data_IF_196573601471
#
_entry.id   IF_196573601471
#
_cell.length_a   1.000
_cell.length_b   1.000
_cell.length_c   1.000
_cell.angle_alpha   90.00
_cell.angle_beta   90.00
_cell.angle_gamma   90.00
#
_symmetry.space_group_name_H-M   'P 1'
#
loop_
_entity.id
_entity.type
_entity.pdbx_description
1 polymer ?
#
# COMPACT_ATOMS: atom_id res chain seq x y z
N UNK A 1 22.92 17.59 -0.67
CA UNK A 1 23.87 16.40 -0.80
C UNK A 1 23.09 15.26 -0.18
N UNK A 2 22.11 14.52 -0.96
CA UNK A 2 21.29 13.44 -0.62
C UNK A 2 21.96 12.31 -0.67
N UNK A 3 21.96 11.96 0.64
CA UNK A 3 22.66 10.51 1.15
C UNK A 3 21.91 9.17 0.83
N UNK A 4 22.99 8.44 -0.13
CA UNK A 4 22.10 7.19 -0.71
C UNK A 4 22.18 5.76 0.59
N UNK A 5 20.97 5.83 1.29
CA UNK A 5 20.68 4.67 1.71
C UNK A 5 21.86 4.60 3.28
N UNK A 6 21.05 4.88 4.41
CA UNK A 6 21.03 4.16 5.71
C UNK A 6 20.48 5.59 6.71
N UNK A 7 19.22 5.23 7.15
CA UNK A 7 19.12 4.61 8.86
C UNK A 7 17.53 3.89 8.92
N UNK A 8 17.82 2.95 9.71
CA UNK A 8 16.73 1.31 9.58
C UNK A 8 15.97 2.53 11.25
N UNK A 9 15.26 3.80 10.69
CA UNK A 9 14.20 4.57 11.89
C UNK A 9 13.08 4.44 12.19
N UNK A 10 12.61 3.12 10.95
CA UNK A 10 10.98 3.09 10.42
C UNK A 10 10.55 3.77 10.05
N UNK A 11 10.48 5.46 10.22
CA UNK A 11 10.34 6.14 9.81
C UNK A 11 11.21 6.02 7.88
N UNK A 12 10.77 6.15 6.72
CA UNK A 12 11.26 6.68 5.35
C UNK A 12 11.75 8.10 5.23
N UNK A 13 13.74 7.90 5.76
CA UNK A 13 14.01 9.39 5.49
C UNK A 13 13.60 10.47 4.77
N UNK A 14 13.15 11.19 5.82
CA UNK A 14 12.17 12.54 4.50
C UNK A 14 13.40 12.79 2.95
N UNK A 15 14.77 12.43 3.51
CA UNK A 15 15.73 12.64 2.41
C UNK A 15 15.75 11.92 0.69
N UNK A 16 14.93 10.61 1.01
CA UNK A 16 14.97 9.87 -0.13
C UNK A 16 13.44 10.67 -0.95
N UNK A 17 13.63 10.60 -2.60
CA UNK A 17 12.76 10.52 -3.49
C UNK A 17 11.61 9.75 -3.38
N UNK A 18 10.56 10.21 -3.14
CA UNK A 18 9.39 8.83 -3.23
C UNK A 18 8.74 8.63 -4.73
N UNK A 19 7.59 7.67 -4.82
CA UNK A 19 6.90 8.08 -5.75
C UNK A 19 5.85 8.60 -5.73
N UNK A 20 5.64 9.72 -6.53
CA UNK A 20 4.40 10.97 -6.54
C UNK A 20 5.96 12.06 -6.09
N UNK A 21 6.81 11.73 -5.63
CA UNK A 21 7.70 13.37 -5.38
C UNK A 21 7.52 13.77 -6.37
N UNK A 22 7.56 15.75 -6.97
CA UNK A 22 7.99 15.89 -7.43
C UNK A 22 9.51 16.41 -7.35
N UNK A 23 9.86 15.98 -8.71
CA UNK A 23 11.72 16.19 -8.68
C UNK A 23 11.99 17.58 -9.66
N UNK A 24 13.08 17.73 -8.87
CA UNK A 24 13.87 19.15 -8.97
C UNK A 24 14.55 19.16 -10.32
N UNK A 25 14.59 20.62 -10.96
CA UNK A 25 15.28 20.68 -12.26
C UNK A 25 16.75 19.98 -12.37
N UNK A 26 17.67 19.84 -10.91
CA UNK A 26 18.92 19.32 -11.66
C UNK A 26 19.19 17.74 -11.34
N UNK A 27 18.28 17.17 -10.76
CA UNK A 27 17.50 15.75 -10.90
C UNK A 27 16.95 15.22 -12.21
N UNK A 28 16.50 16.04 -12.63
CA UNK A 28 15.54 16.00 -14.31
C UNK A 28 16.55 15.77 -14.96
N UNK A 29 17.26 17.08 -15.03
CA UNK A 29 18.99 17.06 -15.87
C UNK A 29 20.08 15.76 -15.60
N UNK A 30 19.77 15.00 -14.12
CA UNK A 30 20.69 14.00 -14.05
C UNK A 30 19.86 12.32 -14.93
N UNK A 31 18.70 12.87 -14.57
CA UNK A 31 17.92 11.85 -15.26
C UNK A 31 17.88 11.48 -16.95
N UNK A 32 18.24 12.85 -17.46
CA UNK A 32 18.33 13.48 -18.90
C UNK A 32 19.74 12.50 -19.55
N UNK A 33 20.70 13.11 -18.62
CA UNK A 33 21.78 12.91 -19.02
C UNK A 33 22.25 10.94 -18.89
N UNK A 34 21.55 10.28 -18.09
CA UNK A 34 22.17 9.26 -18.06
C UNK A 34 20.33 8.57 -18.40
N UNK A 35 19.85 8.62 -19.25
CA UNK A 35 18.84 7.88 -19.84
C UNK A 35 19.38 6.98 -20.81
N UNK A 36 18.24 6.10 -20.62
CA UNK A 36 18.17 4.45 -21.24
C UNK A 36 16.96 4.81 -22.22
N UNK A 37 16.17 5.10 -21.59
CA UNK A 37 14.91 5.44 -22.73
C UNK A 37 14.44 6.69 -21.66
N UNK A 38 13.70 7.54 -23.22
CA UNK A 38 13.10 8.52 -23.21
C UNK A 38 12.28 9.04 -24.14
N UNK A 39 10.68 9.68 -23.61
CA UNK A 39 9.89 10.21 -24.44
C UNK A 39 9.59 11.60 -23.41
N UNK A 40 8.59 12.74 -24.24
CA UNK A 40 8.34 13.65 -24.05
C UNK A 40 7.86 13.47 -23.17
N UNK A 41 7.37 12.55 -22.13
CA UNK A 41 6.40 12.31 -20.87
C UNK A 41 7.66 11.63 -19.65
N UNK A 42 8.06 10.83 -20.20
CA UNK A 42 8.56 9.76 -19.19
C UNK A 42 10.24 9.81 -19.55
N UNK A 43 10.92 9.77 -18.65
CA UNK A 43 13.02 9.73 -18.70
C UNK A 43 12.72 8.27 -17.89
N UNK A 44 13.58 7.27 -18.41
CA UNK A 44 14.30 6.08 -17.72
C UNK A 44 15.91 6.08 -17.66
N UNK A 45 16.32 5.74 -16.53
CA UNK A 45 17.66 6.15 -16.26
C UNK A 45 18.25 4.22 -17.60
N UNK A 46 19.54 4.53 -17.93
CA UNK A 46 20.38 3.55 -18.25
C UNK A 46 20.41 2.11 -17.29
N UNK A 47 21.07 2.38 -16.04
CA UNK A 47 21.55 2.25 -14.94
C UNK A 47 20.33 1.31 -14.31
N UNK A 48 20.62 -0.35 -14.07
CA UNK A 48 19.76 -1.33 -13.55
C UNK A 48 19.71 -0.86 -12.49
N UNK A 49 18.26 -0.73 -11.59
CA UNK A 49 18.26 -0.30 -10.39
C UNK A 49 17.99 -1.43 -9.01
N UNK A 50 17.29 -2.32 -9.32
CA UNK A 50 17.86 -3.98 -8.97
C UNK A 50 16.47 -5.27 -10.27
N UNK A 51 16.45 -6.14 -9.90
CA UNK A 51 15.90 -6.91 -10.75
C UNK A 51 14.83 -7.27 -10.15
N UNK A 52 13.67 -7.75 -10.40
CA UNK A 52 12.14 -8.17 -10.27
C UNK A 52 11.98 -9.15 -11.12
N UNK A 53 11.61 -10.54 -10.83
CA UNK A 53 11.47 -12.16 -11.59
C UNK A 53 12.17 -11.71 -12.66
N UNK A 54 13.18 -11.80 -12.65
CA UNK A 54 14.09 -11.85 -13.90
C UNK A 54 14.05 -10.56 -14.67
N UNK A 55 13.01 -9.74 -14.73
CA UNK A 55 13.25 -8.42 -15.43
C UNK A 55 13.89 -7.29 -14.86
N UNK A 56 15.07 -6.44 -15.34
CA UNK A 56 15.40 -4.95 -14.90
C UNK A 56 14.06 -4.41 -14.85
N UNK A 57 14.56 -3.56 -13.58
CA UNK A 57 13.65 -2.20 -12.60
C UNK A 57 14.54 -1.35 -13.06
N UNK A 58 14.36 -0.23 -13.34
CA UNK A 58 14.94 1.54 -13.39
C UNK A 58 14.29 2.35 -12.70
N UNK A 59 15.30 3.24 -12.59
CA UNK A 59 14.88 4.61 -12.05
C UNK A 59 14.21 5.61 -13.02
N UNK A 60 12.73 5.99 -12.70
CA UNK A 60 11.61 6.56 -13.79
C UNK A 60 10.95 7.72 -12.97
N UNK A 61 11.19 8.91 -14.45
CA UNK A 61 10.57 9.65 -13.56
C UNK A 61 9.43 10.37 -15.27
N UNK A 62 8.50 10.74 -14.63
CA UNK A 62 7.18 11.42 -15.65
C UNK A 62 6.68 12.72 -15.33
N UNK A 63 5.63 12.93 -16.21
CA UNK A 63 4.88 13.79 -16.17
C UNK A 63 3.77 13.76 -16.65
N UNK A 64 2.53 14.36 -16.14
CA UNK A 64 1.11 13.69 -17.05
C UNK A 64 1.15 14.46 -17.96
N UNK A 65 1.69 16.07 -18.53
CA UNK A 65 1.60 16.46 -19.69
C UNK A 65 3.08 17.11 -19.82
N UNK A 66 2.90 17.92 -21.23
CA UNK A 66 4.01 18.77 -21.32
C UNK A 66 4.10 19.96 -20.30
N UNK A 67 2.85 20.58 -19.78
CA UNK A 67 2.99 21.16 -18.81
C UNK A 67 3.11 21.29 -17.45
N UNK A 68 2.95 19.74 -16.96
CA UNK A 68 3.07 19.35 -15.44
C UNK A 68 4.65 19.80 -15.03
N UNK A 69 4.81 19.66 -13.95
CA UNK A 69 6.09 19.10 -13.47
C UNK A 69 5.88 17.77 -13.43
N UNK A 70 7.97 17.33 -13.09
CA UNK A 70 8.39 16.04 -13.25
C UNK A 70 8.30 15.38 -11.74
N UNK A 71 7.48 14.13 -12.59
CA UNK A 71 7.61 13.84 -10.56
C UNK A 71 7.96 12.11 -10.47
N UNK A 72 8.61 11.81 -9.87
CA UNK A 72 9.14 10.52 -9.29
C UNK A 72 8.46 9.37 -9.71
N UNK A 73 8.07 8.42 -10.56
CA UNK A 73 7.45 7.14 -10.84
C UNK A 73 8.07 5.56 -9.69
N UNK A 74 9.33 5.93 -8.92
CA UNK A 74 9.86 5.24 -8.55
C UNK A 74 10.89 3.96 -9.47
N UNK A 75 10.61 2.61 -9.34
CA UNK A 75 11.58 1.66 -9.69
C UNK A 75 10.55 0.72 -11.11
N UNK A 76 10.52 1.32 -12.18
CA UNK A 76 9.60 0.58 -12.96
C UNK A 76 10.54 -0.70 -14.26
N UNK A 77 9.18 -0.99 -14.49
CA UNK A 77 10.45 -2.34 -15.88
C UNK A 77 9.94 -0.99 -17.14
N UNK A 78 10.80 -1.23 -18.18
CA UNK A 78 11.02 -0.49 -19.26
C UNK A 78 9.29 -0.22 -20.07
N UNK A 79 9.26 1.17 -19.84
CA UNK A 79 8.03 1.91 -20.82
C UNK A 79 6.95 1.59 -19.51
N UNK A 80 6.66 1.06 -18.01
CA UNK A 80 6.19 1.77 -17.45
C UNK A 80 6.55 2.62 -16.51
N UNK A 81 5.24 3.12 -15.47
CA UNK A 81 5.25 4.28 -15.13
C UNK A 81 4.83 3.61 -13.14
N UNK A 82 4.01 2.03 -13.52
CA UNK A 82 4.05 1.49 -12.00
C UNK A 82 5.77 1.06 -11.27
N UNK A 83 6.05 1.95 -9.96
CA UNK A 83 6.69 1.57 -9.26
C UNK A 83 6.86 -0.32 -8.68
N UNK A 84 7.66 -0.87 -8.86
CA UNK A 84 7.97 -2.40 -8.47
C UNK A 84 9.03 -2.92 -7.53
N UNK A 85 9.58 -1.86 -6.98
CA UNK A 85 10.57 -2.02 -6.20
C UNK A 85 9.14 -1.63 -4.53
N UNK A 86 9.82 -2.73 -3.62
CA UNK A 86 8.72 -2.78 -2.30
C UNK A 86 9.07 -1.82 -1.57
N UNK A 87 10.66 -1.37 -1.64
CA UNK A 87 11.17 -0.64 -0.34
C UNK A 87 10.97 1.02 -0.88
N UNK A 88 10.12 0.82 -1.95
CA UNK A 88 9.92 2.71 -2.31
C UNK A 88 8.06 2.16 -2.15
N UNK A 89 7.49 1.55 -1.96
CA UNK A 89 6.13 1.66 -2.16
C UNK A 89 5.26 2.21 -0.51
N UNK A 90 4.20 2.82 -0.55
CA UNK A 90 3.92 3.48 0.68
C UNK A 90 3.04 2.07 1.61
N UNK A 91 3.08 2.00 2.96
CA UNK A 91 2.22 1.29 3.41
C UNK A 91 0.76 1.71 3.43
N UNK A 92 0.13 0.59 3.62
CA UNK A 92 -1.49 1.01 3.40
C UNK A 92 -2.35 0.18 4.54
N UNK A 93 -3.00 1.11 5.43
CA UNK A 93 -3.81 -0.06 6.21
C UNK A 93 -5.11 -0.35 5.97
N UNK A 94 -5.49 -1.99 6.32
CA UNK A 94 -6.85 -2.08 5.87
C UNK A 94 -7.60 -2.54 7.01
N UNK A 95 -8.36 -1.95 7.21
CA UNK A 95 -9.63 -1.86 7.81
C UNK A 95 -10.76 -3.03 7.44
N UNK A 96 -10.79 -3.83 8.26
CA UNK A 96 -12.06 -4.77 7.62
C UNK A 96 -12.71 -5.89 8.68
N UNK A 97 -13.86 -6.10 8.78
CA UNK A 97 -14.42 -6.98 9.92
C UNK A 97 -13.83 -8.33 9.47
N UNK A 98 -13.30 -8.77 11.06
CA UNK A 98 -12.78 -10.01 11.43
C UNK A 98 -13.66 -10.63 12.14
N UNK A 99 -14.04 -10.27 13.08
CA UNK A 99 -14.71 -11.23 14.53
C UNK A 99 -15.96 -11.62 13.40
N UNK A 100 -16.77 -12.88 13.53
CA UNK A 100 -17.89 -13.59 13.27
C UNK A 100 -18.58 -14.40 14.60
N UNK A 101 -19.51 -14.77 14.21
CA UNK A 101 -20.52 -15.72 15.27
C UNK A 101 -20.57 -17.10 14.65
N UNK A 102 -20.32 -17.51 13.24
CA UNK A 102 -20.23 -18.27 12.42
C UNK A 102 -18.81 -19.15 12.35
N UNK A 103 -18.76 -19.67 11.77
CA UNK A 103 -17.55 -20.32 10.60
C UNK A 103 -17.57 -19.56 9.31
N UNK A 104 -18.43 -19.64 8.60
CA UNK A 104 -18.96 -19.41 7.53
C UNK A 104 -18.52 -18.12 7.20
N UNK A 105 -19.52 -17.12 8.11
CA UNK A 105 -18.80 -15.61 8.02
C UNK A 105 -17.64 -15.17 8.10
N UNK A 106 -16.69 -16.01 9.45
CA UNK A 106 -14.92 -15.74 9.82
C UNK A 106 -14.80 -16.02 8.11
N UNK A 107 -14.98 -17.06 7.41
CA UNK A 107 -14.05 -17.25 6.19
C UNK A 107 -14.64 -16.38 5.56
N UNK A 108 -15.57 -15.81 4.86
CA UNK A 108 -16.08 -14.69 4.41
C UNK A 108 -15.34 -13.47 4.48
N UNK A 109 -15.49 -12.80 5.85
CA UNK A 109 -14.26 -11.89 6.60
C UNK A 109 -12.97 -11.93 5.95
N UNK A 110 -12.44 -13.13 6.11
CA UNK A 110 -11.24 -13.70 5.89
C UNK A 110 -10.91 -13.05 4.21
N UNK A 111 -11.55 -14.09 3.61
CA UNK A 111 -11.94 -13.68 1.97
C UNK A 111 -12.04 -12.16 1.64
N UNK A 112 -12.51 -11.59 2.62
CA UNK A 112 -12.79 -9.81 2.09
C UNK A 112 -11.23 -9.26 2.39
N UNK A 113 -10.77 -9.59 3.75
CA UNK A 113 -9.40 -9.40 3.82
C UNK A 113 -8.37 -9.14 3.06
N UNK A 114 -8.31 -10.47 2.38
CA UNK A 114 -7.64 -11.32 1.35
C UNK A 114 -7.81 -10.57 0.17
N UNK A 115 -8.73 -10.27 -0.29
CA UNK A 115 -9.29 -9.48 -1.50
C UNK A 115 -8.68 -7.95 -1.33
N UNK A 116 -8.75 -7.09 -0.23
CA UNK A 116 -8.41 -6.08 0.05
C UNK A 116 -7.05 -6.19 -0.11
N UNK A 117 -6.09 -7.28 0.30
CA UNK A 117 -5.12 -7.22 0.89
C UNK A 117 -3.96 -6.79 -0.76
N UNK A 118 -4.74 -8.09 -1.49
CA UNK A 118 -4.31 -8.04 -3.52
C UNK A 118 -4.57 -6.79 -3.78
N UNK A 119 -5.76 -5.97 -3.80
CA UNK A 119 -6.39 -4.84 -4.28
C UNK A 119 -4.87 -3.96 -3.98
N UNK A 120 -4.71 -3.53 -2.91
CA UNK A 120 -3.57 -2.88 -2.17
C UNK A 120 -2.37 -3.34 -2.70
N UNK A 121 -1.32 -4.25 -3.07
CA UNK A 121 -0.86 -4.84 -3.91
C UNK A 121 -0.81 -4.39 -5.07
N UNK A 122 -1.62 -4.41 -5.74
CA UNK A 122 -2.31 -4.81 -7.44
C UNK A 122 -1.96 -2.68 -7.76
N UNK A 123 -2.38 -1.90 -6.66
CA UNK A 123 -2.47 -0.35 -6.99
C UNK A 123 -0.78 -0.05 -6.42
N UNK A 124 0.21 -1.31 -6.67
CA UNK A 124 1.49 -0.83 -5.83
C UNK A 124 2.41 -0.43 -4.49
N UNK A 125 1.60 -1.15 -3.10
CA UNK A 125 1.28 -0.66 -2.14
C UNK A 125 1.44 -2.15 -1.31
N UNK A 126 1.84 -1.34 -0.04
CA UNK A 126 2.13 -2.87 0.66
C UNK A 126 0.91 -2.62 1.95
N UNK A 127 0.01 -4.01 1.28
CA UNK A 127 -1.00 -3.96 2.86
C UNK A 127 -0.52 -4.58 4.14
N UNK A 128 -1.02 -3.57 4.73
CA UNK A 128 -0.99 -4.32 6.19
C UNK A 128 -2.52 -4.82 6.87
N UNK A 129 -2.36 -5.75 7.46
CA UNK A 129 -3.51 -6.30 7.70
C UNK A 129 -3.41 -7.16 9.13
N UNK A 130 -3.33 -6.40 10.21
CA UNK A 130 -3.52 -7.25 11.13
C UNK A 130 -3.82 -8.28 11.54
N UNK A 131 -5.47 -8.16 11.46
CA UNK A 131 -6.34 -9.11 11.50
C UNK A 131 -6.64 -10.42 11.03
N UNK A 132 -5.55 -10.34 9.65
CA UNK A 132 -5.21 -11.48 9.21
C UNK A 132 -4.26 -12.70 10.02
N UNK A 133 -3.32 -12.07 10.63
CA UNK A 133 -1.99 -12.80 11.14
C UNK A 133 -2.40 -13.05 12.52
N UNK A 134 -2.42 -12.17 13.10
CA UNK A 134 -2.64 -12.37 14.58
C UNK A 134 -3.56 -12.74 14.90
N UNK A 135 -4.93 -13.26 14.76
CA UNK A 135 -5.75 -14.25 15.29
C UNK A 135 -4.96 -15.75 14.96
N UNK A 136 -3.91 -15.95 13.99
CA UNK A 136 -3.52 -17.23 14.01
C UNK A 136 -2.13 -17.45 14.83
N UNK A 137 -1.87 -16.82 15.95
CA UNK A 137 -1.22 -17.26 16.75
C UNK A 137 -1.79 -16.15 18.34
N UNK A 138 -3.19 -15.86 18.27
CA UNK A 138 -3.59 -15.44 19.56
C UNK A 138 -4.88 -15.08 19.25
N UNK A 139 -5.05 -15.44 20.76
CA UNK A 139 -7.03 -15.16 20.99
C UNK A 139 -7.34 -14.19 21.44
N UNK A 140 -8.46 -13.60 20.75
CA UNK A 140 -9.13 -11.93 20.83
C UNK A 140 -10.16 -12.08 21.70
N UNK A 141 -10.56 -13.58 22.39
CA UNK A 141 -11.19 -13.94 23.53
C UNK A 141 -10.81 -13.42 24.84
N UNK A 142 -9.43 -13.76 24.84
CA UNK A 142 -8.62 -13.57 26.01
C UNK A 142 -7.83 -12.03 25.82
N UNK A 143 -8.52 -11.31 27.00
CA UNK A 143 -8.66 -9.92 27.18
C UNK A 143 -7.01 -9.43 26.96
N UNK A 144 -5.96 -9.87 27.57
CA UNK A 144 -4.68 -9.61 27.49
C UNK A 144 -4.03 -10.05 26.04
N UNK A 145 -4.57 -10.76 25.52
CA UNK A 145 -4.05 -10.94 23.86
C UNK A 145 -4.78 -10.22 23.35
N UNK A 146 -6.33 -9.81 23.11
CA UNK A 146 -6.85 -8.69 22.61
C UNK A 146 -6.21 -6.82 23.01
N UNK A 147 -5.91 -6.86 24.01
CA UNK A 147 -5.12 -5.79 23.93
C UNK A 147 -3.66 -5.42 23.15
N UNK A 148 -2.50 -6.76 22.98
CA UNK A 148 -1.92 -6.50 22.37
C UNK A 148 -2.16 -6.35 20.83
N UNK A 149 -2.94 -7.05 20.50
CA UNK A 149 -3.55 -6.97 18.67
C UNK A 149 -4.10 -5.69 18.37
N UNK A 150 -4.64 -4.92 19.30
CA UNK A 150 -5.26 -3.87 18.91
C UNK A 150 -3.99 -2.62 18.83
N UNK A 151 -3.03 -2.39 20.14
CA UNK A 151 -1.74 -1.56 20.24
C UNK A 151 -0.82 -1.90 19.08
N UNK A 152 -0.73 -3.35 19.07
CA UNK A 152 0.24 -3.30 18.01
C UNK A 152 -0.25 -3.05 16.77
N UNK A 153 -1.54 -3.74 16.19
CA UNK A 153 -2.16 -2.89 15.36
C UNK A 153 -1.88 -1.55 14.68
N UNK A 154 -2.67 -1.04 16.17
CA UNK A 154 -1.97 0.61 16.10
C UNK A 154 -0.93 1.23 15.64
N UNK A 155 0.08 0.50 15.84
CA UNK A 155 1.85 0.76 16.14
C UNK A 155 1.91 0.61 14.56
N UNK A 156 1.28 -0.33 13.93
CA UNK A 156 1.89 -0.71 12.44
C UNK A 156 0.90 0.58 11.39
N UNK A 157 -0.18 0.87 11.89
CA UNK A 157 -0.83 1.83 11.45
C UNK A 157 -0.18 3.00 11.49
N UNK A 158 0.80 3.16 12.49
CA UNK A 158 1.48 4.60 12.35
C UNK A 158 2.59 4.41 11.25
N UNK A 159 2.56 3.19 10.72
CA UNK A 159 4.03 2.89 9.92
C UNK A 159 3.06 3.54 8.02
N UNK A 160 1.72 3.60 8.15
CA UNK A 160 0.87 3.89 6.85
C UNK A 160 0.72 5.05 6.53
N UNK A 161 0.96 5.25 5.25
CA UNK A 161 0.33 6.60 4.48
C UNK A 161 -0.99 6.81 4.31
N UNK A 162 -1.78 5.95 4.25
CA UNK A 162 -2.91 5.83 4.12
C UNK A 162 -3.84 4.67 4.52
N UNK A 163 -5.18 4.46 4.42
CA UNK A 163 -5.73 3.31 4.70
C UNK A 163 -7.31 3.18 3.89
N UNK A 164 -7.23 1.86 3.70
CA UNK A 164 -8.62 1.45 3.09
C UNK A 164 -9.35 0.47 4.05
N UNK A 165 -10.63 1.26 4.30
CA UNK A 165 -12.06 0.35 5.09
C UNK A 165 -12.56 -0.05 3.85
N UNK A 166 -13.18 -1.71 4.53
CA UNK A 166 -13.82 -2.42 3.32
C UNK A 166 -14.98 -3.09 4.27
N UNK A 167 -16.22 -2.83 3.88
CA UNK A 167 -17.10 -2.66 4.57
C UNK A 167 -18.49 -3.74 3.45
N UNK A 168 -19.07 -4.45 4.07
CA UNK A 168 -20.39 -5.53 3.59
C UNK A 168 -21.43 -5.03 4.30
N UNK A 169 -22.26 -4.62 3.58
CA UNK A 169 -23.37 -4.00 3.60
C UNK A 169 -24.07 -2.76 4.90
N UNK A 170 -22.72 -2.30 4.51
CA UNK A 170 -22.01 -0.89 5.08
C UNK A 170 -21.76 -1.34 6.78
N UNK A 171 -21.96 -2.32 7.03
CA UNK A 171 -21.53 -2.55 8.64
C UNK A 171 -19.98 -2.29 8.52
N UNK A 172 -20.32 -1.90 10.27
CA UNK A 172 -18.74 -1.50 10.68
C UNK A 172 -18.69 -1.95 11.95
N UNK A 173 -17.96 -2.84 12.42
CA UNK A 173 -17.52 -3.64 13.74
C UNK A 173 -17.20 -2.74 14.81
N UNK A 174 -17.15 -3.13 16.33
CA UNK A 174 -16.55 -2.26 17.16
C UNK A 174 -14.74 -2.17 17.01
N UNK A 175 -14.34 -2.92 16.44
CA UNK A 175 -12.87 -3.07 16.73
C UNK A 175 -12.82 -2.05 15.60
N UNK A 176 -13.01 -2.24 13.90
CA UNK A 176 -13.00 -1.00 12.98
C UNK A 176 -13.50 0.25 12.97
N UNK A 177 -14.33 0.50 14.02
CA UNK A 177 -14.81 1.84 14.24
C UNK A 177 -13.48 2.60 15.50
N UNK A 178 -13.14 1.72 16.13
CA UNK A 178 -11.98 2.20 16.88
C UNK A 178 -10.55 2.46 16.31
N UNK A 179 -10.40 1.47 14.81
CA UNK A 179 -9.37 1.40 13.78
C UNK A 179 -9.81 2.85 13.50
N UNK A 180 -10.68 3.23 12.73
CA UNK A 180 -10.99 3.89 11.89
C UNK A 180 -11.24 5.89 12.35
N UNK A 181 -11.52 5.79 13.84
CA UNK A 181 -11.29 6.94 14.91
C UNK A 181 -9.75 7.23 15.01
N UNK A 182 -9.20 5.76 15.03
CA UNK A 182 -7.75 6.77 15.20
C UNK A 182 -7.30 6.70 14.21
N UNK A 183 -7.40 6.01 12.89
CA UNK A 183 -6.67 6.81 11.70
C UNK A 183 -7.12 8.34 11.12
N UNK A 184 -8.16 8.76 11.65
CA UNK A 184 -9.04 10.07 11.38
C UNK A 184 -8.70 10.94 12.31
N UNK A 185 -9.08 10.94 13.14
CA UNK A 185 -8.99 11.68 14.49
C UNK A 185 -7.72 11.77 15.10
N UNK A 186 -6.87 10.38 15.48
CA UNK A 186 -5.67 10.43 15.71
C UNK A 186 -4.36 11.14 15.09
N UNK A 187 -4.37 10.16 14.07
CA UNK A 187 -3.36 10.36 13.04
C UNK A 187 -3.61 11.27 11.58
N UNK A 188 -4.77 11.58 12.07
CA UNK A 188 -5.30 12.89 10.73
C UNK A 188 -4.95 12.31 9.21
N UNK A 189 -5.36 10.94 8.81
CA UNK A 189 -4.21 10.20 8.24
C UNK A 189 -5.60 9.99 7.08
N UNK A 190 -5.22 10.13 5.58
CA UNK A 190 -6.77 10.33 4.54
C UNK A 190 -6.71 8.54 3.92
N UNK A 191 -7.78 8.25 3.33
CA UNK A 191 -7.72 6.74 2.93
C UNK A 191 -9.06 6.79 1.72
N UNK A 192 -9.60 5.27 1.59
CA UNK A 192 -10.80 4.98 1.26
C UNK A 192 -11.38 3.95 2.11
N UNK A 193 -12.45 4.36 0.95
CA UNK A 193 -13.38 3.27 1.51
C UNK A 193 -13.80 2.15 0.56
N UNK A 194 -14.25 0.88 0.28
CA UNK A 194 -15.11 0.58 -0.63
C UNK A 194 -17.01 -0.42 0.51
N UNK A 195 -17.41 -0.18 -0.21
CA UNK A 195 -18.90 -0.89 0.18
C UNK A 195 -19.12 -2.23 -0.76
N UNK A 196 -19.08 -3.30 -0.25
CA UNK A 196 -20.14 -4.25 -1.07
C UNK A 196 -21.09 -4.75 -0.80
N UNK A 197 -22.40 -5.19 -1.22
CA UNK A 197 -23.37 -5.57 -0.87
C UNK A 197 -22.82 -7.71 -0.87
N UNK A 198 -23.42 -8.41 0.11
CA UNK A 198 -23.45 -9.65 -0.17
C UNK A 198 -23.15 -10.23 -1.21
N UNK A 199 -24.07 -10.37 -2.13
CA UNK A 199 -24.52 -10.58 -3.55
C UNK A 199 -23.16 -9.88 -4.54
N UNK A 200 -22.56 -9.15 -4.43
CA UNK A 200 -21.67 -7.97 -4.94
C UNK A 200 -20.24 -8.89 -4.26
N UNK A 201 -20.57 -9.07 -3.20
CA UNK A 201 -18.92 -9.59 -3.13
C UNK A 201 -18.46 -11.38 -3.26
N UNK A 202 -19.59 -11.89 -3.28
CA UNK A 202 -19.48 -13.61 -4.16
C UNK A 202 -19.14 -13.15 -5.50
N UNK A 203 -19.38 -12.37 -6.26
CA UNK A 203 -19.00 -11.88 -7.62
C UNK A 203 -17.91 -11.79 -7.61
N UNK A 204 -17.41 -10.54 -7.18
CA UNK A 204 -15.42 -10.30 -6.67
C UNK A 204 -14.78 -11.57 -6.32
N UNK A 205 -15.19 -12.11 -5.13
CA UNK A 205 -14.48 -13.09 -4.98
C UNK A 205 -14.54 -14.22 -5.82
N UNK A 206 -15.73 -14.96 -6.60
CA UNK A 206 -15.57 -15.87 -7.19
C UNK A 206 -14.90 -15.57 -9.00
N UNK A 207 -14.70 -14.29 -8.99
CA UNK A 207 -13.97 -13.73 -10.84
C UNK A 207 -12.32 -14.29 -10.30
N UNK A 208 -11.81 -14.51 -9.08
CA UNK A 208 -10.45 -14.38 -8.42
C UNK A 208 -10.02 -16.06 -8.50
N UNK A 209 -11.12 -16.99 -8.60
CA UNK A 209 -10.63 -18.27 -8.45
C UNK A 209 -10.47 -18.73 -9.84
N UNK A 210 -11.14 -17.87 -10.55
CA UNK A 210 -10.80 -18.29 -11.96
C UNK A 210 -9.12 -17.82 -12.56
N UNK A 211 -8.78 -17.48 -11.78
CA UNK A 211 -7.28 -17.06 -12.47
C UNK A 211 -6.23 -17.63 -11.62
#
# INVERSE_FOLDING_TARGET
MQILFDNWTGRYDDECLMPGDIVEAAMVYNFRENAGNQTDTMIQMSEVADIVGNLPIYGTIYKENRYSPWKYAGQCYPGELQNRNPALMPMCYICSRYRADTREELEENIRVAKWAANKVVSEGKIPIAPHLYFPRFMDDSIAEERYFGMEAGKRLMMQCKEFLVVTVDNVISEGMNEEIDYMTNKLMMQGKSINFTRLGLEQVILSRLER
#
